data_IF_939635073202
#
_entry.id   IF_939635073202
#
_cell.length_a   1.000
_cell.length_b   1.000
_cell.length_c   1.000
_cell.angle_alpha   90.00
_cell.angle_beta   90.00
_cell.angle_gamma   90.00
#
_symmetry.space_group_name_H-M   'P 1'
#
loop_
_entity.id
_entity.type
_entity.pdbx_description
1 polymer ?
#
# COMPACT_ATOMS: atom_id res chain seq x y z
N UNK A 1 -37.66 57.40 -13.76
CA UNK A 1 -36.23 57.26 -14.16
C UNK A 1 -35.59 55.81 -14.20
N UNK A 2 -35.90 55.29 -15.09
CA UNK A 2 -35.53 53.56 -15.33
C UNK A 2 -34.17 53.80 -15.70
N UNK A 3 -33.41 53.31 -14.66
CA UNK A 3 -31.49 53.29 -14.69
C UNK A 3 -31.46 51.69 -15.73
N UNK A 4 -31.79 51.88 -16.77
CA UNK A 4 -31.11 50.24 -17.34
C UNK A 4 -29.54 50.36 -17.56
N UNK A 5 -29.30 49.20 -16.15
CA UNK A 5 -28.25 48.40 -16.29
C UNK A 5 -28.09 47.72 -17.74
N UNK A 6 -27.23 48.62 -18.21
CA UNK A 6 -26.36 47.91 -19.81
C UNK A 6 -25.18 46.72 -19.13
N UNK A 7 -25.81 45.61 -18.96
CA UNK A 7 -24.83 44.02 -18.53
C UNK A 7 -24.09 44.07 -19.89
N UNK A 8 -23.33 44.29 -19.85
CA UNK A 8 -22.49 44.42 -21.38
C UNK A 8 -21.85 42.54 -21.50
N UNK A 9 -22.25 42.46 -22.95
CA UNK A 9 -22.13 41.23 -23.64
C UNK A 9 -20.61 40.86 -23.02
N UNK A 10 -19.84 41.14 -22.89
CA UNK A 10 -19.07 40.60 -22.16
C UNK A 10 -19.10 39.88 -20.49
N UNK A 11 -19.50 40.82 -19.83
CA UNK A 11 -20.17 40.14 -18.58
C UNK A 11 -20.86 38.63 -18.48
N UNK A 12 -21.85 38.61 -19.19
CA UNK A 12 -22.53 37.88 -19.33
C UNK A 12 -21.89 36.11 -20.23
N UNK A 13 -20.80 37.04 -21.42
CA UNK A 13 -19.95 35.59 -21.88
C UNK A 13 -18.92 34.84 -20.75
N UNK A 14 -18.61 36.39 -19.85
CA UNK A 14 -17.57 35.06 -18.78
C UNK A 14 -18.38 34.56 -18.07
N UNK A 15 -19.40 35.20 -17.35
CA UNK A 15 -20.39 34.10 -16.78
C UNK A 15 -20.83 33.13 -17.52
N UNK A 16 -21.40 32.91 -18.28
CA UNK A 16 -21.37 31.40 -19.21
C UNK A 16 -20.16 30.75 -19.25
N UNK A 17 -18.92 31.38 -19.56
CA UNK A 17 -17.72 30.32 -19.48
C UNK A 17 -17.48 30.21 -18.30
N UNK A 18 -17.85 30.88 -16.98
CA UNK A 18 -17.53 29.96 -15.58
C UNK A 18 -17.83 28.89 -15.02
N UNK A 19 -19.70 29.09 -15.66
CA UNK A 19 -20.76 28.02 -15.64
C UNK A 19 -20.00 26.63 -16.25
N UNK A 20 -19.86 26.96 -17.73
CA UNK A 20 -19.36 25.52 -18.31
C UNK A 20 -18.03 25.65 -18.08
N UNK A 21 -17.02 26.05 -17.30
CA UNK A 21 -16.03 25.76 -16.51
C UNK A 21 -16.50 24.69 -15.49
N UNK A 22 -17.24 24.89 -14.31
CA UNK A 22 -17.78 24.86 -13.09
C UNK A 22 -18.54 23.40 -13.44
N UNK A 23 -19.10 23.41 -14.81
CA UNK A 23 -20.16 22.05 -14.76
C UNK A 23 -18.87 21.37 -15.67
N UNK A 24 -17.68 21.29 -15.90
CA UNK A 24 -16.82 20.41 -16.92
C UNK A 24 -15.96 20.11 -15.78
N UNK A 25 -16.21 20.58 -14.11
CA UNK A 25 -15.44 20.18 -13.25
C UNK A 25 -15.88 19.10 -12.61
N UNK A 26 -17.22 19.45 -12.10
CA UNK A 26 -18.16 18.50 -11.53
C UNK A 26 -18.28 17.08 -12.60
N UNK A 27 -18.21 17.60 -13.71
CA UNK A 27 -18.63 16.14 -14.72
C UNK A 27 -17.25 15.64 -14.54
N UNK A 28 -16.11 15.81 -14.68
CA UNK A 28 -14.84 15.62 -14.38
C UNK A 28 -14.70 14.79 -12.71
N UNK A 29 -15.00 15.50 -11.92
CA UNK A 29 -15.38 15.11 -10.32
C UNK A 29 -15.91 13.39 -10.04
N UNK A 30 -16.94 13.75 -11.11
CA UNK A 30 -17.70 12.64 -10.78
C UNK A 30 -17.61 11.32 -11.18
N UNK A 31 -16.97 11.43 -13.25
CA UNK A 31 -16.28 10.45 -13.72
C UNK A 31 -14.99 9.71 -12.97
N UNK A 32 -14.39 10.81 -12.22
CA UNK A 32 -13.20 10.41 -11.51
C UNK A 32 -14.04 9.33 -10.19
N UNK A 33 -14.60 10.05 -9.96
CA UNK A 33 -15.60 9.00 -8.36
C UNK A 33 -15.84 7.60 -8.84
N UNK A 34 -17.13 7.75 -9.96
CA UNK A 34 -17.50 6.89 -10.42
C UNK A 34 -16.54 5.71 -11.11
N UNK A 35 -15.36 6.26 -11.70
CA UNK A 35 -13.69 5.23 -12.19
C UNK A 35 -13.25 4.68 -10.82
N UNK A 36 -13.34 5.44 -9.33
CA UNK A 36 -12.77 5.03 -8.25
C UNK A 36 -13.76 4.16 -7.68
N UNK A 37 -14.67 4.44 -7.71
CA UNK A 37 -15.82 2.72 -7.04
C UNK A 37 -15.81 1.95 -8.10
N UNK A 38 -15.71 2.41 -8.91
CA UNK A 38 -15.71 0.72 -10.25
C UNK A 38 -14.43 0.13 -9.24
N UNK A 39 -13.33 1.09 -9.11
CA UNK A 39 -12.01 0.63 -9.22
C UNK A 39 -11.95 -0.50 -8.10
N UNK A 40 -13.07 -0.11 -7.13
CA UNK A 40 -13.20 -0.61 -5.36
C UNK A 40 -12.33 -0.02 -4.37
N UNK A 41 -11.69 1.31 -4.83
CA UNK A 41 -11.15 2.07 -4.21
C UNK A 41 -11.75 3.07 -3.33
N UNK A 42 -12.36 3.17 -1.95
CA UNK A 42 -13.25 3.65 -1.09
C UNK A 42 -12.05 5.25 -0.99
N UNK A 43 -13.38 6.22 -0.48
CA UNK A 43 -11.91 7.52 -0.12
C UNK A 43 -11.09 6.73 1.22
N UNK A 44 -11.92 5.96 2.42
CA UNK A 44 -10.87 5.57 3.50
C UNK A 44 -10.12 4.27 3.27
N UNK A 45 -10.17 3.44 1.65
CA UNK A 45 -9.29 2.76 1.54
C UNK A 45 -7.61 3.43 0.70
N UNK A 46 -7.85 4.67 0.53
CA UNK A 46 -6.85 5.75 0.05
C UNK A 46 -6.26 6.08 1.16
N UNK A 47 -7.25 6.95 1.95
CA UNK A 47 -6.59 7.40 3.49
C UNK A 47 -5.51 5.58 4.44
N UNK A 48 -6.02 5.08 3.74
CA UNK A 48 -5.55 3.93 4.37
C UNK A 48 -4.08 3.28 3.89
N UNK A 49 -3.81 3.50 2.56
CA UNK A 49 -2.95 3.79 1.81
C UNK A 49 -1.81 5.25 1.94
N UNK A 50 -2.51 6.16 2.22
CA UNK A 50 -1.92 7.05 2.75
C UNK A 50 -0.75 7.66 3.76
N UNK A 51 -1.69 6.84 4.87
CA UNK A 51 -0.98 6.70 6.47
C UNK A 51 -0.13 5.92 6.49
N UNK A 52 -0.26 3.96 5.66
CA UNK A 52 0.76 3.34 5.24
C UNK A 52 2.27 4.15 4.86
N UNK A 53 1.86 4.69 3.78
CA UNK A 53 3.20 5.70 3.19
C UNK A 53 3.74 6.35 4.47
N UNK A 54 2.89 7.06 5.00
CA UNK A 54 3.62 8.09 6.26
C UNK A 54 3.94 7.10 7.58
N UNK A 55 3.76 6.03 7.53
CA UNK A 55 4.56 4.96 8.61
C UNK A 55 5.94 4.50 7.89
N UNK A 56 5.92 4.39 6.51
CA UNK A 56 7.24 3.66 6.03
C UNK A 56 8.58 5.10 5.57
N UNK A 57 7.79 6.06 5.54
CA UNK A 57 8.71 7.71 6.12
C UNK A 57 9.30 7.20 7.09
N UNK A 58 8.33 7.39 8.35
CA UNK A 58 8.74 7.12 10.01
C UNK A 58 9.37 5.93 10.09
N UNK A 59 9.40 4.67 9.32
CA UNK A 59 10.44 4.07 9.74
C UNK A 59 11.98 4.25 9.05
N UNK A 60 11.75 4.70 8.01
CA UNK A 60 12.69 5.25 7.08
C UNK A 60 13.79 6.36 7.83
N UNK A 61 12.92 7.08 8.23
CA UNK A 61 13.79 8.60 9.39
C UNK A 61 14.19 7.59 10.56
N UNK A 62 13.72 6.97 11.24
CA UNK A 62 13.70 5.88 12.28
C UNK A 62 15.40 5.40 11.85
N UNK A 63 15.44 4.54 10.79
CA UNK A 63 16.46 3.68 10.45
C UNK A 63 17.66 4.65 10.10
N UNK A 64 17.35 6.20 9.48
CA UNK A 64 18.52 6.78 9.38
C UNK A 64 19.39 7.77 11.03
N UNK A 65 18.17 7.41 11.91
CA UNK A 65 18.82 8.50 13.24
C UNK A 65 19.26 7.03 14.09
N UNK A 66 19.26 6.09 13.77
CA UNK A 66 19.52 4.76 14.89
C UNK A 66 20.71 4.83 14.50
N UNK A 67 21.79 4.66 15.54
CA UNK A 67 23.23 3.98 14.92
C UNK A 67 23.11 2.25 15.80
N UNK A 68 23.94 1.84 14.59
CA UNK A 68 23.81 -0.01 14.80
C UNK A 68 23.43 -0.90 13.78
N UNK A 69 23.93 -2.05 13.39
CA UNK A 69 24.46 -2.28 12.18
C UNK A 69 23.03 -3.65 12.58
N UNK A 70 22.52 -3.91 13.67
CA UNK A 70 21.85 -4.79 14.33
C UNK A 70 20.47 -4.25 13.93
N UNK A 71 20.14 -2.91 14.82
CA UNK A 71 18.64 -2.53 14.28
C UNK A 71 18.79 -2.00 12.85
N UNK A 72 19.49 -1.25 12.31
CA UNK A 72 19.55 -0.83 10.86
C UNK A 72 19.09 -2.39 10.02
N UNK A 73 19.45 -3.14 10.52
CA UNK A 73 19.19 -4.21 9.26
C UNK A 73 17.60 -4.44 9.35
N UNK A 74 17.02 -4.65 10.97
CA UNK A 74 15.88 -4.95 11.23
C UNK A 74 14.73 -3.72 10.86
N UNK A 75 15.17 -2.46 10.70
CA UNK A 75 14.38 -1.87 10.31
C UNK A 75 14.74 -1.39 8.36
N UNK A 76 15.55 -1.99 7.82
CA UNK A 76 15.49 -2.21 6.36
C UNK A 76 14.64 -3.07 5.53
N UNK A 77 14.76 -4.45 6.79
CA UNK A 77 13.95 -5.18 6.04
C UNK A 77 12.54 -5.17 6.96
N UNK A 78 12.18 -4.57 7.63
CA UNK A 78 11.16 -3.94 7.82
C UNK A 78 9.96 -2.91 7.02
N UNK A 79 11.09 -2.05 6.67
CA UNK A 79 10.64 -0.59 5.51
C UNK A 79 10.74 -1.40 4.23
N UNK A 80 11.71 -2.19 3.70
CA UNK A 80 11.09 -3.53 2.50
C UNK A 80 9.82 -3.88 2.47
N UNK A 81 9.34 -4.50 3.64
CA UNK A 81 8.09 -5.56 3.83
C UNK A 81 6.88 -4.88 4.07
N UNK A 82 7.15 -3.43 4.46
CA UNK A 82 6.12 -2.85 4.65
C UNK A 82 5.33 -2.07 3.16
N UNK A 83 6.46 -1.53 2.64
CA UNK A 83 7.09 -0.94 0.95
C UNK A 83 5.99 -2.36 0.11
N UNK A 84 6.32 -3.76 0.47
CA UNK A 84 5.87 -4.48 -0.78
C UNK A 84 4.15 -4.42 -0.43
N UNK A 85 3.93 -4.78 0.73
CA UNK A 85 2.48 -4.81 1.51
C UNK A 85 1.43 -3.40 0.63
N UNK A 86 2.20 -2.65 0.91
CA UNK A 86 1.58 -1.08 0.59
C UNK A 86 1.39 -1.51 -1.21
N UNK A 87 2.77 -1.91 -2.06
CA UNK A 87 2.73 -1.98 -3.61
C UNK A 87 1.68 -2.61 -3.35
N UNK A 88 1.23 -4.13 -3.23
CA UNK A 88 0.54 -5.34 -3.10
C UNK A 88 -1.07 -4.74 -3.17
N UNK A 89 -0.98 -3.82 -1.91
CA UNK A 89 -2.48 -2.89 -1.41
C UNK A 89 -3.15 -2.42 -2.87
N UNK A 90 -2.31 -1.51 -3.16
CA UNK A 90 -2.66 -0.38 -4.04
C UNK A 90 -2.92 -1.42 -5.79
N UNK A 91 -2.78 -2.74 -5.96
CA UNK A 91 -3.24 -3.20 -7.02
C UNK A 91 -4.64 -3.87 -6.82
N UNK A 92 -4.89 -4.40 -5.48
CA UNK A 92 -5.88 -5.39 -5.11
C UNK A 92 -6.83 -4.54 -3.70
N UNK A 93 -7.39 -3.34 -4.54
CA UNK A 93 -8.60 -2.76 -3.30
C UNK A 93 -9.84 -3.50 -2.88
N UNK A 94 -9.77 -4.90 -3.29
CA UNK A 94 -11.17 -5.99 -2.78
C UNK A 94 -10.05 -6.35 -1.45
N UNK A 95 -9.16 -6.46 -1.30
CA UNK A 95 -8.39 -7.43 0.06
C UNK A 95 -8.33 -6.04 1.43
N UNK A 96 -9.05 -5.17 1.21
CA UNK A 96 -8.99 -3.84 2.18
C UNK A 96 -9.08 -4.44 3.80
N UNK A 97 -9.64 -5.70 3.91
CA UNK A 97 -9.70 -6.18 5.04
C UNK A 97 -8.69 -6.72 6.16
N UNK A 98 -7.80 -7.08 5.42
CA UNK A 98 -6.41 -7.54 5.69
C UNK A 98 -5.87 -6.10 6.08
N UNK A 99 -5.61 -4.92 4.94
CA UNK A 99 -4.98 -4.27 4.90
C UNK A 99 -5.60 -2.91 6.61
N UNK A 100 -6.71 -3.14 6.65
CA UNK A 100 -7.02 -2.66 7.48
C UNK A 100 -6.45 -2.54 9.19
N UNK A 101 -6.36 -4.10 9.08
CA UNK A 101 -6.31 -5.01 10.13
C UNK A 101 -4.66 -4.89 10.43
N UNK A 102 -4.04 -4.45 9.09
CA UNK A 102 -2.88 -4.64 9.31
C UNK A 102 -2.47 -2.93 9.90
N UNK A 103 -2.88 -2.05 9.41
CA UNK A 103 -2.77 -0.31 9.73
C UNK A 103 -3.54 0.01 10.70
N UNK A 104 -4.25 -0.97 11.74
CA UNK A 104 -5.45 -0.46 12.80
C UNK A 104 -4.55 -0.72 14.17
N UNK A 105 -4.05 -2.25 13.81
CA UNK A 105 -3.33 -2.55 15.14
C UNK A 105 -1.72 -2.47 15.01
N UNK A 106 -1.21 -3.71 13.19
CA UNK A 106 0.26 -3.77 13.61
C UNK A 106 1.15 -2.78 13.36
N UNK A 107 0.98 -2.04 12.83
CA UNK A 107 1.64 -1.01 12.21
C UNK A 107 1.86 0.73 13.18
N UNK A 108 0.57 1.07 14.05
CA UNK A 108 0.68 1.59 15.54
C UNK A 108 1.24 1.48 16.44
N UNK A 109 1.61 -0.36 16.85
CA UNK A 109 1.90 -0.94 17.46
C UNK A 109 4.03 -0.70 17.26
N UNK A 110 3.87 -1.32 16.06
CA UNK A 110 5.06 -1.74 15.70
C UNK A 110 5.61 -0.22 15.67
N UNK A 111 5.07 0.95 15.17
CA UNK A 111 5.74 2.36 15.83
C UNK A 111 5.87 2.49 17.28
N UNK A 112 5.59 2.64 17.47
CA UNK A 112 5.49 2.52 19.33
C UNK A 112 6.64 1.69 19.95
N UNK A 113 6.78 0.45 19.13
CA UNK A 113 7.97 -0.10 19.67
C UNK A 113 9.50 0.76 19.07
N UNK A 114 9.50 1.56 17.98
CA UNK A 114 10.40 1.83 17.31
C UNK A 114 10.51 3.55 18.02
N UNK A 115 9.54 4.06 18.93
CA UNK A 115 9.79 5.74 18.83
C UNK A 115 10.05 5.37 20.16
N UNK A 116 9.91 4.12 21.15
CA UNK A 116 10.93 3.72 22.41
C UNK A 116 11.94 3.62 22.56
N UNK A 117 12.31 2.58 21.13
CA UNK A 117 13.82 2.40 21.00
C UNK A 117 14.86 3.63 21.02
N UNK A 118 14.46 4.48 19.73
CA UNK A 118 14.80 5.49 19.73
C UNK A 118 15.20 6.42 21.04
N UNK A 119 13.76 6.60 21.97
CA UNK A 119 14.01 7.18 22.92
C UNK A 119 15.01 6.75 24.18
N UNK A 120 15.67 5.52 23.91
CA UNK A 120 16.41 4.51 24.99
C UNK A 120 17.71 4.76 24.35
N UNK A 121 17.98 5.10 22.88
CA UNK A 121 18.77 5.12 22.05
C UNK A 121 19.51 6.60 22.73
N UNK A 122 19.28 7.38 22.80
CA UNK A 122 18.98 8.76 23.07
C UNK A 122 19.15 9.32 24.89
N UNK A 123 19.24 7.98 25.02
CA UNK A 123 19.27 8.59 27.00
C UNK A 123 20.76 8.05 27.21
N UNK A 124 21.45 8.99 27.89
CA UNK A 124 22.32 9.55 28.38
C UNK A 124 22.82 8.27 29.19
N UNK A 125 22.07 7.77 30.17
CA UNK A 125 22.01 6.87 30.99
C UNK A 125 22.03 5.36 30.46
N UNK A 126 22.67 4.80 30.38
CA UNK A 126 22.05 2.97 29.91
C UNK A 126 21.65 2.17 30.62
N UNK A 127 21.23 2.44 31.36
CA UNK A 127 20.59 1.42 32.66
C UNK A 127 20.51 0.57 32.04
N UNK A 128 20.88 -0.73 32.81
CA UNK A 128 20.50 -2.99 32.74
C UNK A 128 18.73 -2.78 31.93
N UNK A 129 18.06 -1.75 32.80
CA UNK A 129 16.35 -2.44 32.08
C UNK A 129 16.66 -1.36 31.07
N UNK A 130 17.46 -0.55 30.53
CA UNK A 130 17.22 0.45 29.36
C UNK A 130 17.90 -0.51 28.45
N UNK A 131 18.96 -1.28 28.32
CA UNK A 131 19.48 -2.49 27.86
C UNK A 131 18.67 -3.66 27.70
N UNK A 132 17.89 -4.23 28.56
CA UNK A 132 17.00 -5.29 28.12
C UNK A 132 16.27 -4.89 27.48
N UNK A 133 15.37 -3.67 27.66
CA UNK A 133 13.88 -3.85 26.89
C UNK A 133 14.67 -3.36 25.64
N UNK A 134 15.56 -2.62 25.30
CA UNK A 134 16.52 -2.47 23.54
C UNK A 134 16.38 -3.46 22.69
N UNK A 135 16.99 -4.96 23.65
CA UNK A 135 17.14 -6.12 23.19
C UNK A 135 15.97 -6.43 23.12
N UNK A 136 15.07 -6.90 24.46
CA UNK A 136 13.15 -6.75 23.73
C UNK A 136 12.94 -6.78 22.44
N UNK A 137 12.71 -5.49 22.41
CA UNK A 137 12.20 -4.71 20.83
C UNK A 137 12.43 -5.34 19.95
N UNK A 138 13.99 -5.60 19.88
CA UNK A 138 15.01 -5.99 18.71
C UNK A 138 14.40 -7.28 18.27
N UNK A 139 14.07 -7.97 19.49
CA UNK A 139 13.96 -9.73 19.37
C UNK A 139 12.28 -9.92 18.74
N UNK A 140 11.79 -8.52 19.47
CA UNK A 140 9.90 -8.66 18.84
C UNK A 140 10.40 -7.97 17.17
N UNK A 141 10.92 -6.96 16.97
CA UNK A 141 10.82 -6.73 15.76
C UNK A 141 11.49 -7.68 14.16
N UNK A 142 12.45 -8.66 15.04
CA UNK A 142 12.25 -10.06 14.27
C UNK A 142 11.22 -10.80 14.32
N UNK A 143 9.98 -10.89 14.81
CA UNK A 143 8.92 -11.43 14.92
C UNK A 143 8.08 -10.77 14.28
N UNK A 144 7.93 -9.50 14.44
CA UNK A 144 7.25 -8.32 13.47
C UNK A 144 7.25 -8.71 11.66
N UNK A 145 8.71 -8.88 11.75
CA UNK A 145 9.72 -8.85 10.29
C UNK A 145 9.06 -10.44 9.60
N UNK A 146 8.89 -11.49 10.49
CA UNK A 146 8.76 -12.66 10.13
C UNK A 146 7.31 -12.63 10.02
N UNK A 147 6.36 -12.00 10.86
CA UNK A 147 4.75 -12.10 10.66
C UNK A 147 3.94 -11.60 9.51
N UNK A 148 5.28 -10.08 9.05
CA UNK A 148 4.99 -9.13 7.87
C UNK A 148 5.08 -10.25 6.57
N UNK A 149 6.23 -11.04 6.59
CA UNK A 149 6.52 -11.55 5.51
C UNK A 149 5.45 -12.28 4.82
N UNK A 150 5.16 -13.20 6.11
CA UNK A 150 3.94 -13.80 6.32
C UNK A 150 2.98 -13.22 5.45
N UNK A 151 2.29 -12.13 6.10
CA UNK A 151 1.31 -11.30 5.35
C UNK A 151 1.50 -11.05 3.93
N UNK A 152 2.66 -10.23 3.69
CA UNK A 152 3.21 -10.37 2.35
C UNK A 152 2.74 -11.33 1.36
N UNK A 153 2.98 -12.76 2.30
CA UNK A 153 2.81 -14.14 1.13
C UNK A 153 1.57 -14.54 0.82
N UNK A 154 0.48 -14.70 2.08
CA UNK A 154 -0.53 -14.25 1.63
C UNK A 154 -1.33 -14.04 1.12
N UNK A 155 -0.94 -12.12 0.72
CA UNK A 155 -1.48 -11.33 -0.21
C UNK A 155 -1.12 -11.97 -1.97
N UNK A 156 -0.22 -12.85 -1.99
CA UNK A 156 0.71 -13.28 -3.37
C UNK A 156 -0.19 -14.42 -3.40
N UNK A 157 -0.62 -15.45 -2.33
CA UNK A 157 -1.04 -16.29 -3.39
C UNK A 157 -2.63 -16.39 -3.42
N UNK A 158 -3.21 -15.62 -3.51
CA UNK A 158 -4.77 -14.76 -4.29
C UNK A 158 -4.38 -14.94 -5.23
N UNK A 159 -2.86 -14.20 -5.94
CA UNK A 159 -2.38 -14.01 -7.26
C UNK A 159 -1.79 -15.46 -7.99
N UNK A 160 -1.27 -16.09 -6.95
CA UNK A 160 -0.71 -17.35 -7.71
C UNK A 160 -2.25 -18.22 -7.78
N UNK A 161 -3.27 -17.88 -7.86
CA UNK A 161 -4.26 -19.24 -7.67
C UNK A 161 -4.99 -18.48 -8.84
N UNK A 162 -5.28 -17.26 -9.15
CA UNK A 162 -5.15 -16.80 -10.72
C UNK A 162 -4.55 -16.76 -11.76
N UNK A 163 -3.32 -16.79 -11.42
CA UNK A 163 -2.19 -17.16 -12.56
C UNK A 163 -2.51 -18.78 -12.90
N UNK A 164 -2.53 -19.34 -12.11
CA UNK A 164 -2.40 -20.93 -12.17
C UNK A 164 -3.85 -21.13 -13.10
N UNK A 165 -4.94 -20.81 -12.46
CA UNK A 165 -5.72 -21.36 -13.34
C UNK A 165 -6.22 -20.58 -14.68
N UNK A 166 -5.15 -19.63 -15.00
CA UNK A 166 -5.01 -19.06 -16.57
C UNK A 166 -4.54 -20.00 -17.25
N UNK A 167 -3.33 -20.21 -16.29
CA UNK A 167 -2.19 -20.96 -17.13
C UNK A 167 -2.44 -22.33 -17.78
N UNK A 168 -3.85 -22.91 -16.30
CA UNK A 168 -4.28 -24.39 -16.98
C UNK A 168 -4.97 -23.87 -18.40
N UNK A 169 -6.35 -22.99 -18.46
CA UNK A 169 -6.98 -22.45 -19.40
C UNK A 169 -6.23 -22.52 -20.33
N UNK A 170 -5.10 -21.57 -20.53
CA UNK A 170 -3.75 -21.64 -21.29
C UNK A 170 -3.72 -22.95 -22.24
N UNK A 171 -2.88 -24.01 -21.33
CA UNK A 171 -2.84 -25.12 -21.36
C UNK A 171 -3.92 -26.17 -22.26
N UNK A 172 -5.01 -25.77 -22.05
CA UNK A 172 -6.24 -26.75 -22.37
C UNK A 172 -6.46 -25.93 -23.48
N UNK A 173 -6.15 -24.50 -24.22
CA UNK A 173 -6.30 -24.40 -25.82
C UNK A 173 -5.24 -24.40 -26.07
N UNK A 174 -4.13 -24.65 -25.97
CA UNK A 174 -2.95 -24.83 -26.45
C UNK A 174 -2.42 -26.56 -27.18
N UNK A 175 -3.47 -27.21 -25.98
CA UNK A 175 -3.68 -28.90 -26.25
C UNK A 175 -4.79 -28.71 -27.63
N UNK A 176 -5.91 -28.32 -27.49
CA UNK A 176 -6.93 -27.80 -28.43
C UNK A 176 -6.16 -27.83 -30.24
N UNK A 177 -5.70 -26.84 -29.82
CA UNK A 177 -4.72 -26.11 -31.20
C UNK A 177 -4.03 -27.00 -31.69
N UNK A 178 -3.54 -27.85 -30.89
CA UNK A 178 -2.34 -28.93 -31.55
C UNK A 178 -0.69 -28.48 -30.77
N UNK A 179 -0.50 -27.35 -30.59
CA UNK A 179 0.30 -26.28 -30.30
C UNK A 179 1.29 -26.95 -28.83
N UNK A 180 0.56 -28.15 -28.45
CA UNK A 180 1.36 -28.98 -27.10
C UNK A 180 2.14 -29.88 -27.62
N UNK A 181 3.74 -29.98 -27.57
CA UNK A 181 4.32 -31.55 -28.29
C UNK A 181 3.57 -32.37 -26.90
N UNK A 182 2.97 -33.15 -26.84
CA UNK A 182 2.94 -34.51 -26.49
C UNK A 182 4.37 -34.96 -25.82
N UNK A 183 4.41 -35.04 -25.04
CA UNK A 183 6.35 -35.36 -24.18
C UNK A 183 5.74 -37.04 -24.60
N UNK A 184 6.29 -37.72 -25.85
CA UNK A 184 6.31 -38.92 -26.26
C UNK A 184 7.26 -39.75 -25.21
N UNK A 185 6.86 -39.86 -24.16
CA UNK A 185 7.44 -41.25 -23.43
C UNK A 185 7.88 -42.41 -24.25
N UNK A 186 8.88 -42.14 -24.94
CA UNK A 186 10.02 -42.80 -25.36
C UNK A 186 10.18 -44.30 -24.21
N UNK A 187 8.95 -44.93 -24.31
CA UNK A 187 8.92 -46.30 -23.63
C UNK A 187 9.55 -47.46 -24.77
N UNK A 188 10.44 -47.85 -24.35
CA UNK A 188 11.11 -48.53 -25.37
C UNK A 188 12.60 -49.12 -24.97
N UNK A 189 12.39 -50.46 -24.21
CA UNK A 189 12.87 -51.98 -23.95
C UNK A 189 14.35 -51.52 -23.22
#
# INVERSE_FOLDING_TARGET
NGTCLMVTNDCYDQYRAMLASQKEQQIAEQKAREQLEASGVTPEYQQMLEECESYIQKIHQCNLDLPGEVITAKLSRLETVVTRILEEAKKRPKEAAALRKFMDYYMPTTWKLLDAYRSFENEPIQSDNILRTKKEIEDTLDTINAAFEKLLDDLFQTTAWDISSDISVLNTMLAQEGLKEDDFTLNNK
#
